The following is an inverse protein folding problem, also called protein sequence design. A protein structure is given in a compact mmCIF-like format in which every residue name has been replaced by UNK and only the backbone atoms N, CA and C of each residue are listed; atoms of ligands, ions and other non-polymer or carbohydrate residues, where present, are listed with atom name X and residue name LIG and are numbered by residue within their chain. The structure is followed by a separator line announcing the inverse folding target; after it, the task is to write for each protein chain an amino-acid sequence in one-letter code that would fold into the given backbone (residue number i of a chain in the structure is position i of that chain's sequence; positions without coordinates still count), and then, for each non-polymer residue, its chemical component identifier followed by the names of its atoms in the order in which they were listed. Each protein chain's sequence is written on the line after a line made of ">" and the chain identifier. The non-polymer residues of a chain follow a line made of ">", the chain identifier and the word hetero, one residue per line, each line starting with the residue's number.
data_IF_311902977634
#
_entry.id   IF_311902977634
#
_cell.length_a   1.000
_cell.length_b   1.000
_cell.length_c   1.000
_cell.angle_alpha   90.00
_cell.angle_beta   90.00
_cell.angle_gamma   90.00
#
_symmetry.space_group_name_H-M   'P 1'
#
loop_
_entity.id
_entity.type
_entity.pdbx_description
1 polymer ?
#
# COMPACT_ATOMS: atom_id res chain seq x y z
N UNK A 1 -5.51 7.51 1.39
CA UNK A 1 -4.91 6.48 1.28
C UNK A 1 -5.39 5.52 1.47
N UNK A 2 -6.37 5.01 2.08
CA UNK A 2 -7.16 3.83 1.98
C UNK A 2 -7.71 3.10 0.21
N UNK A 3 -7.82 4.49 -0.40
CA UNK A 3 -8.83 4.48 -2.21
C UNK A 3 -7.07 3.39 -2.31
N UNK A 4 -6.37 4.33 -2.30
CA UNK A 4 -5.11 3.62 -3.53
C UNK A 4 -4.86 2.21 -2.98
N UNK A 5 -5.30 1.82 -1.38
CA UNK A 5 -4.89 0.37 -1.29
C UNK A 5 -6.15 -0.64 -2.48
N UNK A 6 -7.18 0.01 -2.30
CA UNK A 6 -8.15 -0.85 -3.03
C UNK A 6 -7.99 -0.45 -4.38
N UNK A 7 -7.35 0.65 -4.98
CA UNK A 7 -6.84 -0.05 -6.65
C UNK A 7 -5.67 -0.69 -6.82
N UNK A 8 -4.58 -0.87 -5.77
CA UNK A 8 -3.75 -1.57 -5.71
C UNK A 8 -4.39 -3.43 -5.31
N UNK A 9 -5.45 -3.34 -5.03
CA UNK A 9 -6.02 -4.34 -4.63
C UNK A 9 -6.92 -5.07 -6.44
N UNK A 10 -7.33 -4.35 -7.07
CA UNK A 10 -8.74 -4.67 -7.44
C UNK A 10 -7.25 -4.19 -9.17
N UNK A 11 -6.46 -4.16 -9.39
CA UNK A 11 -5.75 -3.59 -10.52
C UNK A 11 -5.10 -5.19 -10.92
N UNK A 12 -4.48 -6.44 -10.35
CA UNK A 12 -4.45 -7.58 -10.93
C UNK A 12 -5.39 -8.27 -11.04
N UNK A 13 -6.51 -7.77 -10.43
CA UNK A 13 -8.38 -8.45 -11.15
C UNK A 13 -8.48 -7.49 -12.56
N UNK A 14 -8.04 -6.95 -12.67
CA UNK A 14 -8.47 -5.79 -13.97
C UNK A 14 -7.40 -7.02 -14.81
N UNK A 15 -6.49 -6.78 -14.83
CA UNK A 15 -5.50 -7.35 -15.79
C UNK A 15 -5.60 -8.71 -15.86
N UNK A 16 -6.15 -9.80 -14.98
CA UNK A 16 -6.42 -10.99 -15.14
C UNK A 16 -7.61 -11.30 -16.46
N UNK A 17 -8.37 -10.33 -16.20
CA UNK A 17 -9.79 -9.85 -17.59
C UNK A 17 -9.39 -9.08 -19.03
N UNK A 18 -8.16 -8.61 -18.71
CA UNK A 18 -7.55 -7.95 -19.76
C UNK A 18 -7.17 -8.72 -20.86
N UNK A 19 -8.31 -8.88 -22.03
CA UNK A 19 -7.75 -9.78 -23.15
C UNK A 19 -7.82 -8.91 -24.55
N UNK A 20 -8.00 -7.67 -24.16
CA UNK A 20 -7.33 -6.76 -25.56
C UNK A 20 -6.61 -5.01 -25.03
N UNK A 21 -6.20 -4.90 -25.98
CA UNK A 21 -5.96 -2.94 -25.99
C UNK A 21 -6.67 -2.44 -25.35
N UNK A 22 -8.32 -2.14 -25.39
CA UNK A 22 -9.16 -1.30 -24.53
C UNK A 22 -8.96 -1.77 -23.27
N UNK A 23 -9.09 -2.89 -22.89
CA UNK A 23 -9.22 -3.31 -21.08
C UNK A 23 -7.46 -3.02 -20.64
N UNK A 24 -6.68 -3.14 -21.88
CA UNK A 24 -5.22 -2.68 -21.11
C UNK A 24 -5.13 -1.60 -21.02
N UNK A 25 -5.60 -0.65 -21.62
CA UNK A 25 -5.77 1.23 -21.64
C UNK A 25 -6.09 1.17 -20.21
N UNK A 26 -7.25 0.55 -19.68
CA UNK A 26 -8.47 0.68 -18.37
C UNK A 26 -7.20 0.53 -17.27
N UNK A 27 -6.78 -0.54 -17.54
CA UNK A 27 -5.80 -1.00 -16.41
C UNK A 27 -4.82 -0.01 -16.51
N UNK A 28 -4.22 0.29 -17.15
CA UNK A 28 -3.33 1.51 -16.82
C UNK A 28 -3.19 2.42 -16.07
N UNK A 29 -4.77 3.30 -16.31
CA UNK A 29 -5.72 4.02 -16.16
C UNK A 29 -5.64 3.80 -14.17
N UNK A 30 -6.47 2.82 -14.15
CA UNK A 30 -6.33 2.48 -12.76
C UNK A 30 -5.25 2.34 -12.15
N UNK A 31 -4.23 1.78 -13.12
CA UNK A 31 -2.74 1.62 -12.09
C UNK A 31 -2.54 2.76 -11.77
N UNK A 32 -2.62 3.57 -12.63
CA UNK A 32 -1.96 5.49 -12.03
C UNK A 32 -3.15 6.19 -11.09
N UNK A 33 -3.82 5.48 -11.27
CA UNK A 33 -4.85 6.31 -10.35
C UNK A 33 -4.10 5.71 -8.37
N UNK A 34 -3.72 5.05 -8.59
CA UNK A 34 -2.73 4.59 -7.18
C UNK A 34 -1.86 5.51 -6.91
N UNK A 35 -0.92 6.05 -7.83
CA UNK A 35 -0.07 7.09 -7.17
C UNK A 35 -0.51 8.38 -6.13
N UNK A 36 -2.03 8.95 -6.77
CA UNK A 36 -2.56 9.64 -5.69
C UNK A 36 -2.02 9.99 -4.33
N UNK A 37 -1.97 8.85 -3.52
CA UNK A 37 -1.87 7.74 -2.33
C UNK A 37 -0.61 8.14 -2.32
N UNK A 38 0.96 8.51 -2.65
CA UNK A 38 1.78 8.32 -2.38
C UNK A 38 2.82 9.27 -1.56
N UNK A 39 2.24 10.73 -1.53
CA UNK A 39 1.82 11.98 -0.44
C UNK A 39 1.95 11.58 0.64
N UNK A 40 0.19 11.56 0.38
CA UNK A 40 -0.48 11.03 1.92
C UNK A 40 0.26 9.76 2.36
N UNK A 41 0.94 8.88 1.98
CA UNK A 41 1.40 7.68 2.64
C UNK A 41 2.60 8.24 3.30
N UNK A 42 3.47 8.89 2.62
CA UNK A 42 4.84 9.56 3.02
C UNK A 42 4.56 10.53 4.16
N UNK A 43 3.57 11.27 4.23
CA UNK A 43 3.60 12.40 5.45
C UNK A 43 2.92 11.53 6.12
N UNK A 44 2.24 10.45 6.26
CA UNK A 44 1.57 9.37 7.19
C UNK A 44 2.85 9.04 8.18
N UNK A 45 3.60 8.55 7.20
CA UNK A 45 4.76 7.35 7.84
C UNK A 45 5.43 9.27 8.82
N UNK A 46 5.83 9.82 8.25
CA UNK A 46 6.78 11.39 8.90
C UNK A 46 5.72 11.42 10.04
N UNK A 47 4.67 11.73 10.00
CA UNK A 47 3.38 12.01 11.05
C UNK A 47 3.77 10.66 12.52
N UNK A 48 3.74 9.66 12.22
CA UNK A 48 3.55 8.79 13.09
C UNK A 48 5.55 8.46 13.77
N UNK A 49 6.18 9.33 13.06
CA UNK A 49 7.45 9.17 13.91
C UNK A 49 7.36 10.07 15.04
N UNK A 50 8.24 9.74 16.08
CA UNK A 50 8.88 10.71 17.09
C UNK A 50 9.70 11.71 16.76
N UNK A 51 9.58 12.80 17.40
CA UNK A 51 10.55 13.64 17.18
C UNK A 51 11.74 13.55 17.21
N UNK A 52 12.62 14.28 16.15
CA UNK A 52 13.87 13.62 16.22
C UNK A 52 14.70 12.37 15.44
N UNK A 53 13.29 11.75 15.18
CA UNK A 53 13.74 10.46 14.20
C UNK A 53 12.98 10.17 13.22
N UNK A 54 12.46 11.21 12.77
CA UNK A 54 11.87 11.34 11.39
C UNK A 54 12.45 10.67 9.74
N UNK A 55 13.94 10.72 10.23
CA UNK A 55 15.05 10.34 8.78
C UNK A 55 15.08 8.93 9.24
N UNK A 56 15.29 8.57 10.24
CA UNK A 56 15.51 6.87 10.40
C UNK A 56 14.30 6.40 10.19
N UNK A 57 13.54 6.67 10.99
CA UNK A 57 11.75 6.43 10.64
C UNK A 57 11.40 6.06 9.31
N UNK A 58 11.86 6.98 8.57
CA UNK A 58 11.93 6.88 7.50
C UNK A 58 12.53 5.85 6.50
N UNK A 59 13.44 5.92 6.68
CA UNK A 59 14.97 5.24 6.22
C UNK A 59 14.51 3.76 6.64
N UNK A 60 13.97 3.06 7.71
CA UNK A 60 13.57 1.79 8.25
C UNK A 60 12.12 1.35 7.40
N UNK A 61 11.48 2.11 7.32
CA UNK A 61 10.17 1.97 6.45
C UNK A 61 10.42 1.19 5.48
N UNK A 62 11.32 2.42 4.32
CA UNK A 62 11.25 1.83 2.89
C UNK A 62 12.60 0.46 3.00
N UNK A 63 13.19 0.65 3.76
CA UNK A 63 14.11 -0.90 3.98
C UNK A 63 13.13 -1.96 3.76
N UNK A 64 12.44 -2.16 5.38
CA UNK A 64 11.45 -3.20 5.57
C UNK A 64 10.45 -3.67 4.13
N UNK A 65 9.93 -2.58 3.38
CA UNK A 65 9.10 -2.17 2.66
C UNK A 65 10.03 -3.32 1.41
N UNK A 66 11.15 -2.86 1.30
CA UNK A 66 12.08 -3.11 -0.14
C UNK A 66 12.38 -4.66 -0.10
N UNK A 67 12.94 -4.97 1.20
CA UNK A 67 13.03 -6.60 1.18
C UNK A 67 11.71 -7.75 1.47
N UNK A 68 10.07 -6.84 1.68
CA UNK A 68 9.45 -7.74 2.00
C UNK A 68 8.61 -7.91 -0.03
N UNK A 69 9.05 -6.68 -0.74
CA UNK A 69 8.83 -6.54 -2.14
C UNK A 69 9.39 -7.71 -3.34
N UNK A 70 10.92 -7.49 -2.65
CA UNK A 70 12.37 -8.52 -3.16
C UNK A 70 11.81 -9.93 -3.06
N UNK A 71 11.32 -10.04 -1.54
CA UNK A 71 10.95 -11.30 -1.33
C UNK A 71 9.60 -12.16 -2.44
N UNK A 72 8.54 -11.08 -2.01
CA UNK A 72 7.09 -11.34 -2.79
C UNK A 72 7.54 -11.41 -4.28
N UNK A 73 8.05 -10.56 -5.07
CA UNK A 73 9.11 -10.38 -6.66
C UNK A 73 9.52 -11.52 -7.15
N UNK A 74 10.27 -12.58 -6.11
CA UNK A 74 10.98 -14.02 -6.14
C UNK A 74 9.42 -15.32 -6.06
N UNK A 75 9.09 -15.03 -4.81
CA UNK A 75 7.67 -16.09 -5.42
C UNK A 75 6.55 -15.77 -6.17
N UNK A 76 6.52 -14.33 -6.58
CA UNK A 76 5.43 -14.23 -7.82
C UNK A 76 6.08 -14.71 -9.05
N UNK A 77 7.43 -14.98 -9.40
CA UNK A 77 8.02 -15.66 -10.38
C UNK A 77 7.41 -17.17 -10.68
N UNK A 78 7.73 -18.18 -9.33
CA UNK A 78 6.98 -19.35 -9.40
C UNK A 78 5.65 -19.61 -9.42
N UNK A 79 4.62 -18.77 -8.84
CA UNK A 79 3.40 -18.52 -9.01
C UNK A 79 3.09 -18.05 -10.48
N UNK A 80 3.49 -17.50 -11.49
CA UNK A 80 3.43 -17.30 -12.61
C UNK A 80 3.38 -19.02 -13.77
N UNK A 81 5.00 -20.06 -13.08
CA UNK A 81 4.76 -20.94 -13.70
C UNK A 81 3.83 -21.83 -13.74
N UNK A 82 3.01 -21.78 -12.55
CA UNK A 82 2.04 -22.68 -12.03
C UNK A 82 0.62 -21.98 -12.72
N UNK A 83 0.81 -21.07 -13.17
CA UNK A 83 -0.51 -19.91 -13.59
C UNK A 83 -0.56 -18.56 -13.48
N UNK A 84 -0.72 -17.61 -14.70
CA UNK A 84 -0.89 -16.65 -14.42
C UNK A 84 -1.87 -15.81 -13.21
N UNK A 85 -3.00 -16.73 -13.42
CA UNK A 85 -4.08 -16.34 -12.66
C UNK A 85 -4.19 -16.68 -10.95
N UNK A 86 -3.20 -18.02 -10.87
CA UNK A 86 -2.91 -18.12 -9.38
C UNK A 86 -2.34 -16.86 -9.47
N UNK A 87 -1.02 -16.18 -10.14
CA UNK A 87 -0.42 -14.62 -9.43
C UNK A 87 -1.17 -13.63 -9.52
N UNK A 88 -2.06 -13.41 -10.16
CA UNK A 88 -3.01 -12.74 -10.05
C UNK A 88 -4.10 -12.14 -9.05
N UNK A 89 -4.36 -13.36 -8.51
CA UNK A 89 -5.21 -13.95 -7.96
C UNK A 89 -4.87 -13.69 -6.39
N UNK A 90 -3.34 -14.57 -6.36
CA UNK A 90 -2.67 -14.21 -5.05
C UNK A 90 -2.77 -12.38 -4.77
N UNK A 91 -1.75 -11.81 -5.43
CA UNK A 91 -1.64 -10.73 -5.78
C UNK A 91 -2.58 -9.66 -5.14
N UNK A 92 -4.19 -9.79 -5.67
CA UNK A 92 -5.02 -9.44 -5.23
C UNK A 92 -5.89 -9.95 -3.56
N UNK A 93 -5.29 -11.09 -3.42
CA UNK A 93 -5.80 -11.81 -2.00
C UNK A 93 -4.82 -10.42 -1.27
N UNK A 94 -3.34 -10.70 -1.10
CA UNK A 94 -2.58 -9.37 -0.35
C UNK A 94 -2.98 -8.24 -0.26
N UNK A 95 -3.51 -7.77 -1.41
CA UNK A 95 -4.26 -6.27 -1.38
C UNK A 95 -5.00 -6.31 -0.90
N UNK A 96 -5.84 -7.20 -1.11
CA UNK A 96 -7.11 -7.11 0.02
C UNK A 96 -6.81 -7.53 1.59
N UNK A 97 -5.92 -8.34 1.91
CA UNK A 97 -5.69 -8.37 3.65
C UNK A 97 -4.86 -7.36 3.71
N UNK A 98 -3.93 -6.18 2.89
CA UNK A 98 -3.03 -4.76 3.38
C UNK A 98 -4.17 -3.71 3.51
N UNK A 99 -5.38 -4.20 2.25
CA UNK A 99 -6.46 -2.78 2.56
C UNK A 99 -7.19 -2.85 3.76
N UNK A 100 -7.73 -4.33 4.40
CA UNK A 100 -8.48 -4.61 5.28
C UNK A 100 -7.52 -4.28 6.77
N UNK A 101 -6.43 -4.26 6.67
CA UNK A 101 -4.90 -4.18 7.80
C UNK A 101 -5.26 -3.16 8.02
N UNK A 102 -4.90 -2.18 6.84
CA UNK A 102 -5.01 -0.35 6.53
C UNK A 102 -6.05 0.36 7.19
N UNK A 103 -7.54 -0.39 6.56
CA UNK A 103 -8.66 0.19 7.15
C UNK A 103 -8.68 0.11 8.69
N UNK A 104 -8.51 -1.05 9.15
CA UNK A 104 -8.56 -1.49 10.59
C UNK A 104 -7.54 -0.26 11.51
N UNK A 105 -6.67 -0.86 11.28
CA UNK A 105 -4.90 -0.38 12.01
C UNK A 105 -4.66 0.95 11.98
N UNK A 106 -4.73 1.09 10.61
CA UNK A 106 -3.82 2.65 9.66
C UNK A 106 -4.92 3.71 10.34
N UNK A 107 -5.88 4.06 11.47
CA UNK A 107 -6.46 5.34 11.94
C UNK A 107 -5.64 5.38 12.74
N UNK A 108 -5.36 7.04 12.92
CA UNK A 108 -4.83 7.85 13.70
C UNK A 108 -4.95 7.66 15.22
N UNK A 109 -4.37 7.19 16.01
CA UNK A 109 -4.61 6.71 17.63
C UNK A 109 -3.99 8.46 18.38
N UNK A 110 -3.96 9.08 17.89
CA UNK A 110 -3.74 10.09 18.84
C UNK A 110 -4.60 10.75 19.47
N UNK A 111 -5.62 9.86 20.24
CA UNK A 111 -5.81 10.41 21.77
C UNK A 111 -5.20 11.94 22.37
N UNK A 112 -6.00 12.76 22.47
CA UNK A 112 -5.38 13.97 23.86
C UNK A 112 -4.57 14.80 23.85
N UNK A 113 -3.22 14.29 23.30
CA UNK A 113 -1.96 15.58 23.77
C UNK A 113 -1.85 16.73 23.36
N UNK A 114 -3.04 17.17 22.62
CA UNK A 114 -3.05 18.73 22.50
C UNK A 114 -4.02 19.72 23.00
N UNK A 115 -4.50 19.07 23.39
CA UNK A 115 -5.40 19.67 24.87
C UNK A 115 -4.92 19.85 26.12
N UNK A 116 -3.74 18.62 26.65
CA UNK A 116 -3.48 18.85 28.13
C UNK A 116 -1.88 19.99 27.50
N UNK A 117 -1.67 20.49 27.05
CA UNK A 117 0.00 21.34 26.75
C UNK A 117 -0.56 23.04 26.62
N UNK A 118 -2.45 23.03 26.47
CA UNK A 118 -2.35 24.50 26.73
C UNK A 118 -3.06 24.66 27.77
N UNK A 119 -2.97 23.83 28.74
CA UNK A 119 -4.03 23.99 30.21
C UNK A 119 -2.67 24.10 31.40
N UNK A 120 -1.28 24.27 30.83
CA UNK A 120 -0.35 24.19 31.93
C UNK A 120 0.22 25.13 31.83
N UNK A 121 -0.03 27.11 32.07
CA UNK A 121 1.02 27.89 31.96
C UNK A 121 1.78 27.69 32.63
#
# INVERSE_FOLDING_TARGET
>A
VSITFGFFTVFPLILLFSTGMPMLIFAFIIRGLKEFGEPTRKALIVKLANEGSKATTFGTYYLLRDIVVSIASLFSASLWLISPQANFLTASAFGLLGTMIFVVYGKDKRNGDGASALLNP
#
